data_IF_025234909064
#
_entry.id   IF_025234909064
#
_cell.length_a   1.000
_cell.length_b   1.000
_cell.length_c   1.000
_cell.angle_alpha   90.00
_cell.angle_beta   90.00
_cell.angle_gamma   90.00
#
_symmetry.space_group_name_H-M   'P 1'
#
loop_
_entity.id
_entity.type
_entity.pdbx_description
1 polymer ?
#
# COMPACT_ATOMS: atom_id res chain seq x y z
N UNK A 1 21.99 -33.26 2.24
CA UNK A 1 22.16 -32.21 2.89
C UNK A 1 21.39 -30.77 1.76
N UNK A 2 20.15 -30.42 2.34
CA UNK A 2 19.59 -29.64 1.09
C UNK A 2 20.33 -28.51 1.59
N UNK A 3 20.75 -28.00 0.19
CA UNK A 3 21.40 -26.28 -0.16
C UNK A 3 20.36 -25.49 -0.14
N UNK A 4 20.38 -24.65 0.98
CA UNK A 4 19.46 -23.50 1.10
C UNK A 4 19.67 -22.54 -0.21
N UNK A 5 19.04 -22.38 -0.86
CA UNK A 5 19.27 -21.72 -2.27
C UNK A 5 18.69 -19.99 -1.73
N UNK A 6 19.50 -19.61 -0.34
CA UNK A 6 18.55 -18.11 -0.07
C UNK A 6 19.46 -17.12 -1.01
N UNK A 7 18.48 -16.39 -1.61
CA UNK A 7 19.04 -15.20 -2.05
C UNK A 7 18.82 -13.71 -1.68
N UNK A 8 18.82 -13.76 0.04
CA UNK A 8 18.31 -12.43 0.39
C UNK A 8 18.58 -12.45 1.54
N UNK A 9 19.51 -11.54 2.75
CA UNK A 9 19.49 -11.23 4.11
C UNK A 9 19.07 -10.27 4.53
N UNK A 10 17.83 -10.38 5.14
CA UNK A 10 17.52 -8.91 6.14
C UNK A 10 15.59 -9.44 6.17
N UNK A 11 15.28 -8.32 6.69
CA UNK A 11 13.52 -8.79 7.20
C UNK A 11 13.37 -8.97 5.60
N UNK A 12 11.90 -9.84 5.94
CA UNK A 12 10.46 -10.05 4.59
C UNK A 12 10.21 -9.09 4.06
N UNK A 13 9.55 -7.69 5.27
CA UNK A 13 9.34 -6.49 4.05
C UNK A 13 10.89 -5.55 3.23
N UNK A 14 11.97 -6.02 3.51
CA UNK A 14 13.06 -5.34 2.82
C UNK A 14 13.39 -6.51 1.52
N UNK A 15 12.73 -7.88 1.12
CA UNK A 15 13.09 -8.18 0.23
C UNK A 15 12.14 -7.69 -1.16
N UNK A 16 11.34 -7.39 -0.96
CA UNK A 16 10.66 -6.44 -2.13
C UNK A 16 11.43 -5.21 -2.55
N UNK A 17 12.10 -4.40 -1.58
CA UNK A 17 13.01 -3.50 -1.30
C UNK A 17 14.00 -3.66 -2.36
N UNK A 18 14.77 -4.83 -1.95
CA UNK A 18 15.96 -5.42 -2.79
C UNK A 18 15.73 -6.10 -3.98
N UNK A 19 14.39 -7.03 -4.20
CA UNK A 19 14.33 -7.13 -5.34
C UNK A 19 13.96 -5.97 -6.72
N UNK A 20 12.90 -5.38 -6.08
CA UNK A 20 12.64 -3.80 -6.96
C UNK A 20 13.67 -2.93 -7.45
N UNK A 21 14.80 -2.95 -6.35
CA UNK A 21 16.09 -1.95 -6.70
C UNK A 21 16.72 -2.81 -7.70
N UNK A 22 17.25 -4.31 -7.89
CA UNK A 22 17.58 -5.09 -8.98
C UNK A 22 17.16 -5.42 -9.94
N UNK A 23 15.63 -5.14 -10.13
CA UNK A 23 15.01 -5.50 -11.31
C UNK A 23 15.21 -4.15 -12.15
N UNK A 24 14.48 -3.12 -11.41
CA UNK A 24 14.99 -1.84 -12.44
C UNK A 24 15.99 -1.07 -12.42
N UNK A 25 17.33 -1.47 -11.69
CA UNK A 25 18.67 -1.15 -12.40
C UNK A 25 18.97 -2.00 -13.70
N UNK A 26 18.75 -3.63 -13.56
CA UNK A 26 19.04 -4.64 -14.84
C UNK A 26 18.13 -3.97 -16.11
N UNK A 27 16.90 -3.81 -15.93
CA UNK A 27 15.90 -3.70 -16.99
C UNK A 27 16.33 -2.44 -17.73
N UNK A 28 17.37 -1.39 -17.90
CA UNK A 28 18.04 -0.68 -19.22
C UNK A 28 19.08 -1.61 -19.37
N UNK A 29 19.78 -2.21 -18.57
CA UNK A 29 20.92 -2.76 -19.10
C UNK A 29 21.10 -3.83 -19.77
N UNK A 30 20.03 -4.81 -19.36
CA UNK A 30 19.39 -6.29 -20.27
C UNK A 30 18.43 -6.23 -21.06
N UNK A 31 17.64 -5.60 -21.12
CA UNK A 31 16.35 -4.94 -21.86
C UNK A 31 15.93 -3.72 -22.57
N UNK A 32 16.79 -2.93 -22.52
CA UNK A 32 16.44 -1.58 -22.84
C UNK A 32 14.97 -1.21 -22.70
N UNK A 33 14.43 -1.29 -21.24
CA UNK A 33 13.18 -1.18 -21.00
C UNK A 33 12.80 -0.53 -19.48
N UNK A 34 12.28 0.59 -19.31
CA UNK A 34 11.94 1.81 -18.14
C UNK A 34 10.31 1.13 -17.44
N UNK A 35 10.39 0.78 -16.48
CA UNK A 35 9.79 0.70 -15.62
C UNK A 35 8.89 1.79 -14.85
N UNK A 36 7.66 2.71 -15.51
CA UNK A 36 6.86 3.87 -14.89
C UNK A 36 6.13 3.91 -13.67
N UNK A 37 5.41 2.38 -14.14
CA UNK A 37 4.88 2.16 -12.70
C UNK A 37 5.29 1.20 -11.49
N UNK A 38 4.69 1.25 -10.47
CA UNK A 38 4.56 0.05 -9.51
C UNK A 38 3.10 -0.27 -8.89
N UNK A 39 2.82 -1.41 -8.81
CA UNK A 39 1.86 -1.64 -8.27
C UNK A 39 1.98 -2.06 -6.74
N UNK A 40 1.45 -1.74 -5.76
CA UNK A 40 1.31 -2.49 -4.30
C UNK A 40 0.63 -2.63 -3.60
N UNK A 41 0.45 -3.48 -2.48
CA UNK A 41 -0.67 -3.54 -1.14
C UNK A 41 -0.08 -2.79 -0.59
N UNK A 42 -0.09 -1.65 -0.69
CA UNK A 42 0.27 -0.63 0.81
C UNK A 42 1.80 -0.42 1.16
N UNK A 43 2.74 -0.83 0.37
CA UNK A 43 3.82 -0.95 0.75
C UNK A 43 4.58 0.34 0.07
N UNK A 44 4.99 1.16 1.28
CA UNK A 44 5.32 2.38 0.99
C UNK A 44 7.54 2.63 0.89
N UNK A 45 8.02 1.45 1.42
CA UNK A 45 9.32 1.70 1.81
C UNK A 45 10.16 1.43 0.61
N UNK A 46 9.23 0.63 -0.67
CA UNK A 46 9.60 0.37 -1.91
C UNK A 46 9.86 1.55 -2.53
N UNK A 47 8.84 2.07 -2.71
CA UNK A 47 8.39 2.70 -3.94
C UNK A 47 9.36 4.45 -3.06
N UNK A 48 9.49 4.56 -1.72
CA UNK A 48 10.56 5.67 -1.23
C UNK A 48 11.94 5.00 -1.94
N UNK A 49 12.29 3.91 -2.06
CA UNK A 49 14.04 3.51 -2.25
C UNK A 49 14.27 3.71 -3.38
N UNK A 50 12.86 3.79 -4.53
CA UNK A 50 13.29 3.22 -5.91
C UNK A 50 13.28 5.05 -6.21
N UNK A 51 11.72 6.02 -5.76
CA UNK A 51 11.67 7.32 -5.74
C UNK A 51 13.49 7.92 -5.51
N UNK A 52 13.90 7.41 -4.53
CA UNK A 52 15.69 7.94 -4.09
C UNK A 52 16.59 7.75 -5.20
N UNK A 53 16.61 5.75 -5.40
CA UNK A 53 18.03 5.36 -6.72
C UNK A 53 17.29 6.02 -7.76
N UNK A 54 16.21 6.60 -8.36
CA UNK A 54 16.22 7.28 -9.33
C UNK A 54 16.64 6.34 -10.36
N UNK A 55 16.56 5.00 -11.16
CA UNK A 55 17.25 4.56 -11.78
C UNK A 55 17.25 4.70 -13.59
N UNK A 56 16.24 5.86 -13.88
CA UNK A 56 16.27 6.65 -15.00
C UNK A 56 16.73 7.66 -15.19
N UNK A 57 17.24 8.34 -14.26
CA UNK A 57 17.30 9.66 -13.76
C UNK A 57 16.18 10.59 -13.87
N UNK A 58 16.86 11.89 -14.03
CA UNK A 58 15.67 12.75 -13.15
C UNK A 58 14.36 13.25 -14.21
N UNK A 59 14.29 12.75 -15.93
CA UNK A 59 13.47 12.58 -16.69
C UNK A 59 12.33 11.67 -16.55
N UNK A 60 12.36 10.49 -15.70
CA UNK A 60 11.57 9.32 -15.62
C UNK A 60 11.04 9.72 -14.26
N UNK A 61 9.73 9.91 -14.03
CA UNK A 61 9.12 9.79 -12.53
C UNK A 61 8.41 8.32 -12.46
N UNK A 62 8.92 7.78 -11.25
CA UNK A 62 7.78 6.62 -11.20
C UNK A 62 6.73 6.74 -10.31
N UNK A 63 5.78 5.98 -10.68
CA UNK A 63 4.30 6.75 -10.22
C UNK A 63 4.17 4.65 -9.14
N UNK A 64 3.27 5.53 -7.97
CA UNK A 64 2.61 4.32 -7.39
C UNK A 64 1.23 3.86 -7.37
N UNK A 65 1.10 3.06 -7.85
CA UNK A 65 -0.76 2.72 -7.77
C UNK A 65 -0.53 1.30 -6.61
N UNK A 66 -1.99 1.66 -6.13
CA UNK A 66 -2.27 1.15 -4.82
C UNK A 66 -3.34 -0.34 -5.33
N UNK A 67 -2.83 -1.58 -4.97
CA UNK A 67 -3.96 -2.57 -5.29
C UNK A 67 -5.35 -2.27 -4.91
N UNK A 68 -6.76 -2.71 -5.78
CA UNK A 68 -7.45 -2.11 -5.34
C UNK A 68 -8.23 -3.06 -4.44
N UNK A 69 -7.74 -4.77 -4.28
CA UNK A 69 -7.94 -5.40 -2.72
C UNK A 69 -7.58 -5.22 -2.10
N UNK A 70 -6.28 -3.90 -2.01
CA UNK A 70 -6.26 -3.26 -0.53
C UNK A 70 -7.18 -1.95 0.14
N UNK A 71 -7.36 -1.75 -1.07
CA UNK A 71 -8.25 -0.30 -0.77
C UNK A 71 -9.44 -1.13 -0.49
N UNK A 72 -10.48 -1.63 -0.98
CA UNK A 72 -11.53 -2.49 -0.26
C UNK A 72 -11.11 -3.17 0.89
N UNK A 73 -9.78 -3.59 1.58
CA UNK A 73 -9.50 -4.16 2.57
C UNK A 73 -10.00 -3.23 3.93
N UNK A 74 -8.92 -1.92 3.42
CA UNK A 74 -9.08 -0.80 4.22
C UNK A 74 -10.06 -0.02 4.36
N UNK A 75 -10.82 0.01 3.26
CA UNK A 75 -12.60 0.14 3.78
C UNK A 75 -13.47 -0.46 4.63
N UNK A 76 -13.55 -1.58 4.19
CA UNK A 76 -14.36 -2.48 4.84
C UNK A 76 -13.49 -2.88 6.45
N UNK A 77 -12.01 -2.15 6.73
CA UNK A 77 -11.43 -1.74 8.13
C UNK A 77 -11.93 -0.81 8.46
N UNK A 78 -11.89 0.00 8.28
CA UNK A 78 -12.43 1.61 8.27
C UNK A 78 -13.98 1.51 8.81
N UNK A 79 -14.83 0.78 8.00
CA UNK A 79 -16.36 0.52 8.00
C UNK A 79 -16.43 0.14 9.41
N UNK A 80 -16.16 -1.17 9.75
CA UNK A 80 -16.02 -2.29 11.15
C UNK A 80 -15.33 -1.40 12.42
N UNK A 81 -14.35 -0.48 12.22
CA UNK A 81 -13.95 0.64 13.47
C UNK A 81 -14.93 1.18 13.72
N UNK A 82 -15.96 2.10 12.39
CA UNK A 82 -16.54 2.84 12.91
C UNK A 82 -17.98 2.49 13.46
N UNK A 83 -18.56 0.93 13.28
CA UNK A 83 -19.60 0.42 14.04
C UNK A 83 -19.16 0.53 14.80
N UNK A 84 -17.98 0.27 15.33
CA UNK A 84 -17.40 -0.18 16.85
C UNK A 84 -17.36 0.48 17.90
N UNK A 85 -16.49 1.78 16.92
CA UNK A 85 -16.99 3.09 17.54
C UNK A 85 -18.13 3.59 18.14
N UNK A 86 -18.98 3.46 17.33
CA UNK A 86 -20.67 4.04 17.25
C UNK A 86 -21.18 2.37 18.66
N UNK A 87 -20.69 1.42 18.16
CA UNK A 87 -21.58 0.60 19.39
C UNK A 87 -20.80 0.87 20.74
N UNK A 88 -19.78 1.47 21.36
CA UNK A 88 -19.01 2.25 22.46
C UNK A 88 -19.94 3.06 22.88
N UNK A 89 -20.40 4.16 21.81
CA UNK A 89 -21.52 5.45 21.88
C UNK A 89 -22.84 5.23 22.40
N UNK A 90 -23.34 3.62 22.38
CA UNK A 90 -24.64 3.46 22.18
C UNK A 90 -25.46 3.89 20.60
N UNK A 91 -24.63 4.57 20.15
CA UNK A 91 -25.33 4.04 18.21
C UNK A 91 -24.70 3.29 17.99
N UNK A 92 -26.08 2.40 17.16
CA UNK A 92 -26.35 1.39 16.78
C UNK A 92 -26.31 1.83 14.70
N UNK A 93 -25.48 1.82 14.25
CA UNK A 93 -25.19 1.55 13.11
C UNK A 93 -25.80 -0.21 12.14
N UNK A 94 -26.79 0.27 11.25
CA UNK A 94 -27.18 -1.16 11.30
C UNK A 94 -28.80 -1.39 11.05
N UNK A 95 -29.91 -0.59 10.48
CA UNK A 95 -31.07 -0.48 10.29
C UNK A 95 -31.22 0.04 8.66
N UNK A 96 -31.57 -0.76 8.12
CA UNK A 96 -32.54 0.06 6.95
C UNK A 96 -33.77 1.25 7.39
N UNK A 97 -32.91 2.32 7.41
CA UNK A 97 -33.54 3.57 7.71
C UNK A 97 -32.68 4.94 7.76
N UNK A 98 -32.95 5.69 6.54
CA UNK A 98 -32.18 6.74 6.08
C UNK A 98 -32.36 7.69 8.02
N UNK A 99 -31.73 8.22 8.44
CA UNK A 99 -31.17 9.30 9.57
C UNK A 99 -30.01 9.50 8.81
N UNK A 100 -30.58 11.05 8.61
CA UNK A 100 -29.27 12.19 8.18
C UNK A 100 -28.24 12.31 8.73
N UNK A 101 -27.00 12.02 7.65
CA UNK A 101 -25.56 12.23 8.68
C UNK A 101 -25.13 13.28 9.80
N UNK A 102 -25.93 14.13 9.43
CA UNK A 102 -25.82 16.01 9.95
C UNK A 102 -25.65 15.82 11.67
N UNK A 103 -26.79 14.89 12.44
CA UNK A 103 -26.68 14.95 13.87
C UNK A 103 -25.75 14.17 13.81
N UNK A 104 -24.50 13.04 13.68
CA UNK A 104 -23.65 12.43 14.09
C UNK A 104 -21.84 13.57 14.24
N UNK A 105 -22.27 15.07 13.80
CA UNK A 105 -20.82 15.84 13.64
C UNK A 105 -21.20 16.39 14.63
N UNK A 106 -22.43 16.77 15.18
CA UNK A 106 -22.46 17.43 16.03
C UNK A 106 -21.84 17.40 17.42
N UNK A 107 -22.03 16.33 17.87
CA UNK A 107 -21.80 15.73 19.27
C UNK A 107 -20.36 15.62 19.82
N UNK A 108 -19.62 16.10 18.54
CA UNK A 108 -17.98 15.96 19.35
C UNK A 108 -17.45 17.38 19.47
N UNK A 109 -18.04 17.61 20.41
CA UNK A 109 -17.20 18.76 21.01
C UNK A 109 -16.74 18.59 23.15
#
# INVERSE_FOLDING_TARGET
MDICDKNFAGSSGMMEVEAARVLWGRSVSRHNLRYTVILSDGDTKTFQELSKIKPYGDQVTIEKEECINHVSKRLGTALRNLVTDCRKKGITLGRRGYQEVDDILQSGN
#
